data_IF_678583614411
#
_entry.id   IF_678583614411
#
_cell.length_a   1.000
_cell.length_b   1.000
_cell.length_c   1.000
_cell.angle_alpha   90.00
_cell.angle_beta   90.00
_cell.angle_gamma   90.00
#
_symmetry.space_group_name_H-M   'P 1'
#
loop_
_entity.id
_entity.type
_entity.pdbx_description
1 polymer ?
#
# COMPACT_ATOMS: atom_id res chain seq x y z
N UNK A 1 -16.77 -0.86 -9.31
CA UNK A 1 -15.81 -0.25 -9.64
C UNK A 1 -16.65 -1.42 -10.88
N UNK A 2 -16.53 -0.69 -12.29
CA UNK A 2 -17.00 -1.62 -12.92
C UNK A 2 -15.65 -1.49 -14.19
N UNK A 3 -15.28 -3.02 -15.01
CA UNK A 3 -14.44 -3.24 -15.40
C UNK A 3 -14.13 -2.66 -16.72
N UNK A 4 -13.38 -2.32 -17.40
CA UNK A 4 -13.50 -1.39 -18.57
C UNK A 4 -12.99 -2.43 -19.63
N UNK A 5 -11.76 -2.54 -19.33
CA UNK A 5 -10.66 -3.12 -20.14
C UNK A 5 -9.74 -4.10 -19.64
N UNK A 6 -9.17 -4.77 -19.94
CA UNK A 6 -7.99 -5.76 -19.52
C UNK A 6 -7.75 -6.70 -21.06
N UNK A 7 -6.07 -6.19 -20.46
CA UNK A 7 -5.23 -6.55 -21.63
C UNK A 7 -3.92 -7.13 -20.85
N UNK A 8 -2.67 -8.00 -21.52
CA UNK A 8 -1.45 -8.18 -20.89
C UNK A 8 -0.72 -7.04 -21.40
N UNK A 9 0.59 -6.85 -20.66
CA UNK A 9 1.27 -5.87 -20.32
C UNK A 9 2.67 -5.83 -21.34
N UNK A 10 3.51 -5.28 -21.90
CA UNK A 10 4.52 -5.83 -23.07
C UNK A 10 5.30 -5.44 -21.84
N UNK A 11 7.05 -6.35 -22.00
CA UNK A 11 7.87 -6.12 -21.27
C UNK A 11 8.51 -4.81 -20.94
N UNK A 12 8.48 -3.98 -22.30
CA UNK A 12 8.91 -2.65 -21.52
C UNK A 12 8.26 -1.99 -20.20
N UNK A 13 7.16 -2.53 -20.63
CA UNK A 13 5.58 -1.46 -19.62
C UNK A 13 6.01 -1.89 -18.18
N UNK A 14 6.02 -3.53 -18.29
CA UNK A 14 6.48 -3.93 -16.84
C UNK A 14 7.96 -3.42 -16.15
N UNK A 15 8.83 -3.63 -16.99
CA UNK A 15 9.90 -2.84 -16.40
C UNK A 15 9.55 -1.91 -15.74
N UNK A 16 9.54 -0.88 -16.22
CA UNK A 16 9.20 0.74 -16.02
C UNK A 16 7.96 0.26 -14.63
N UNK A 17 7.15 -0.36 -14.44
CA UNK A 17 6.34 -0.68 -13.25
C UNK A 17 7.25 -0.65 -11.85
N UNK A 18 7.90 -2.60 -12.13
CA UNK A 18 8.91 -2.59 -11.18
C UNK A 18 10.17 -1.55 -10.64
N UNK A 19 10.25 -0.57 -11.69
CA UNK A 19 11.07 0.07 -11.16
C UNK A 19 10.41 1.68 -10.36
N UNK A 20 9.65 1.76 -10.46
CA UNK A 20 8.50 2.46 -9.46
C UNK A 20 7.90 1.95 -8.58
N UNK A 21 7.99 0.57 -8.23
CA UNK A 21 7.80 -0.54 -7.44
C UNK A 21 9.01 -0.48 -5.92
N UNK A 22 9.92 -0.25 -6.20
CA UNK A 22 10.77 -0.04 -5.50
C UNK A 22 11.09 -1.54 -4.42
N UNK A 23 10.66 -1.09 -3.28
CA UNK A 23 11.48 -2.47 -2.96
C UNK A 23 10.83 -3.47 -2.72
N UNK A 24 8.87 -3.35 -3.55
CA UNK A 24 7.91 -4.02 -3.76
C UNK A 24 7.88 -4.47 -5.23
N UNK A 25 9.03 -4.53 -5.97
CA UNK A 25 9.17 -5.17 -7.29
C UNK A 25 9.16 -6.61 -7.14
N UNK A 26 9.38 -7.21 -5.43
CA UNK A 26 9.49 -9.02 -5.51
C UNK A 26 8.24 -9.71 -5.66
N UNK A 27 7.09 -8.48 -5.79
CA UNK A 27 5.83 -8.88 -6.23
C UNK A 27 5.90 -9.57 -7.62
N UNK A 28 6.63 -9.17 -8.50
CA UNK A 28 6.38 -9.42 -9.96
C UNK A 28 7.96 -10.43 -10.54
N UNK A 29 7.22 -11.95 -10.70
CA UNK A 29 8.55 -12.83 -11.20
C UNK A 29 8.31 -12.75 -12.42
N UNK A 30 9.98 -13.25 -12.90
CA UNK A 30 10.20 -13.23 -14.58
C UNK A 30 8.97 -14.02 -15.24
N UNK A 31 8.71 -15.13 -14.64
CA UNK A 31 7.27 -15.97 -15.39
C UNK A 31 6.00 -15.52 -15.06
N UNK A 32 5.62 -14.38 -14.63
CA UNK A 32 4.53 -14.33 -14.28
C UNK A 32 3.68 -13.54 -15.56
N UNK A 33 1.86 -13.72 -15.30
CA UNK A 33 1.35 -13.13 -16.43
C UNK A 33 0.66 -11.56 -15.84
N UNK A 34 1.20 -10.65 -16.67
CA UNK A 34 0.98 -9.55 -16.50
C UNK A 34 -0.15 -8.46 -17.00
N UNK A 35 -0.89 -8.28 -16.30
CA UNK A 35 -2.09 -7.56 -16.99
C UNK A 35 -2.48 -6.28 -16.66
N UNK A 36 -3.17 -5.75 -17.44
CA UNK A 36 -3.54 -4.31 -16.87
C UNK A 36 -4.92 -4.06 -16.77
N UNK A 37 -5.70 -3.86 -15.39
CA UNK A 37 -6.95 -4.37 -15.62
C UNK A 37 -7.43 -2.42 -15.43
N UNK A 38 -8.09 -2.30 -16.25
CA UNK A 38 -8.93 -0.70 -16.32
C UNK A 38 -10.73 -0.77 -15.50
N UNK A 39 -10.33 -0.03 -14.60
CA UNK A 39 -11.33 -0.19 -13.73
C UNK A 39 -11.59 1.56 -13.35
N UNK A 40 -12.86 1.98 -12.91
CA UNK A 40 -12.84 3.60 -12.96
C UNK A 40 -13.37 3.19 -11.51
N UNK A 41 -12.86 3.76 -10.03
CA UNK A 41 -11.61 5.10 -11.01
C UNK A 41 -10.41 4.64 -10.83
N UNK A 42 -9.81 3.57 -10.56
CA UNK A 42 -8.52 3.02 -10.81
C UNK A 42 -8.56 1.75 -10.99
N UNK A 43 -6.80 1.79 -11.96
CA UNK A 43 -7.00 0.57 -12.54
C UNK A 43 -5.91 0.08 -11.45
N UNK A 44 -5.99 -1.76 -11.82
CA UNK A 44 -5.35 -2.61 -11.12
C UNK A 44 -3.97 -3.36 -12.48
N UNK A 45 -3.22 -3.73 -11.30
CA UNK A 45 -2.33 -4.48 -12.48
C UNK A 45 -2.26 -5.97 -12.06
N UNK A 46 -2.80 -7.16 -12.69
CA UNK A 46 -3.14 -8.32 -11.98
C UNK A 46 -1.73 -9.23 -12.53
N UNK A 47 -1.41 -9.83 -11.35
CA UNK A 47 -0.70 -10.97 -11.18
C UNK A 47 -1.10 -12.38 -11.37
N UNK A 48 -0.97 -13.07 -12.48
CA UNK A 48 -1.63 -14.43 -12.19
C UNK A 48 -3.14 -14.03 -12.46
N UNK A 49 -3.70 -12.90 -13.04
CA UNK A 49 -5.09 -13.28 -12.46
C UNK A 49 -5.58 -12.24 -11.12
N UNK A 50 -4.73 -12.14 -10.41
CA UNK A 50 -5.03 -11.66 -8.93
C UNK A 50 -4.25 -10.02 -8.87
N UNK A 51 -5.50 -8.96 -8.68
CA UNK A 51 -5.40 -7.83 -8.40
C UNK A 51 -4.22 -7.35 -7.13
N UNK A 52 -3.26 -7.58 -7.13
CA UNK A 52 -2.01 -7.55 -6.42
C UNK A 52 -1.40 -6.07 -6.41
N UNK A 53 -1.61 -4.99 -7.57
CA UNK A 53 -1.04 -3.93 -7.57
C UNK A 53 -2.16 -2.85 -8.20
N UNK A 54 -2.32 -1.21 -7.10
CA UNK A 54 -2.96 -0.37 -7.77
C UNK A 54 -2.26 0.45 -8.15
N UNK A 55 -3.00 1.09 -9.07
CA UNK A 55 -2.40 2.16 -10.23
C UNK A 55 -3.47 3.47 -9.04
N UNK A 56 -2.28 4.44 -8.21
CA UNK A 56 -2.94 5.70 -7.72
C UNK A 56 -2.44 7.33 -8.23
N UNK A 57 -2.91 7.92 -9.16
CA UNK A 57 -2.17 8.78 -9.38
C UNK A 57 -0.82 8.59 -10.20
N UNK A 58 -1.07 7.40 -10.90
CA UNK A 58 -0.35 7.21 -11.84
C UNK A 58 0.98 6.27 -11.65
N UNK A 59 0.82 6.38 -10.04
CA UNK A 59 2.08 5.30 -9.79
C UNK A 59 1.41 4.15 -8.88
N UNK A 60 2.50 2.96 -9.21
CA UNK A 60 1.99 1.46 -8.67
C UNK A 60 2.28 1.43 -6.97
N UNK A 61 0.91 0.49 -6.41
CA UNK A 61 1.46 0.07 -5.32
C UNK A 61 0.88 -0.97 -4.90
N UNK A 62 1.31 -1.83 -4.48
CA UNK A 62 1.05 -3.10 -3.48
C UNK A 62 -0.50 -2.96 -3.05
N UNK A 63 -1.29 -4.07 -3.19
CA UNK A 63 -3.27 -4.10 -2.82
C UNK A 63 -2.08 -4.70 -1.27
N UNK A 64 -3.11 -4.30 -0.23
CA UNK A 64 -3.58 -4.85 1.14
C UNK A 64 -3.10 -6.11 0.95
N UNK A 65 -4.35 -7.14 0.20
CA UNK A 65 -4.40 -8.25 0.02
C UNK A 65 -2.92 -9.37 -0.98
N UNK A 66 -2.22 -8.27 -1.56
CA UNK A 66 -0.92 -8.61 -1.82
C UNK A 66 0.02 -8.68 -0.81
N UNK A 67 -0.06 -8.40 0.01
CA UNK A 67 0.64 -8.20 1.66
C UNK A 67 0.46 -8.65 1.97
N UNK A 68 -0.27 -9.31 2.43
CA UNK A 68 -1.39 -10.54 3.34
C UNK A 68 -1.01 -11.68 2.91
N UNK A 69 -0.69 -11.80 1.51
CA UNK A 69 -0.66 -13.28 0.43
C UNK A 69 0.75 -13.57 -0.22
N UNK A 70 1.82 -12.57 0.33
CA UNK A 70 2.98 -12.40 0.23
C UNK A 70 4.00 -11.84 1.67
N UNK A 71 3.92 -12.57 3.00
CA UNK A 71 3.96 -12.12 4.11
C UNK A 71 5.91 -11.86 3.74
N UNK A 72 6.36 -12.45 3.09
CA UNK A 72 7.76 -12.72 3.17
C UNK A 72 8.97 -11.04 2.77
N UNK A 73 7.74 -10.40 1.39
CA UNK A 73 7.98 -9.05 1.52
C UNK A 73 8.12 -8.49 2.50
N UNK A 74 9.45 -7.61 2.51
CA UNK A 74 9.87 -6.86 3.50
C UNK A 74 9.23 -5.37 3.15
N UNK A 75 8.67 -4.72 4.09
CA UNK A 75 8.25 -3.77 3.95
C UNK A 75 8.51 -2.61 4.97
N UNK A 76 7.95 -1.36 5.00
CA UNK A 76 8.58 -0.60 5.61
C UNK A 76 7.19 0.05 6.72
N UNK A 77 7.50 -0.50 7.79
CA UNK A 77 6.21 -0.51 8.69
C UNK A 77 5.97 0.45 10.22
N UNK A 78 4.86 0.89 10.46
CA UNK A 78 4.23 1.88 11.12
C UNK A 78 3.29 0.82 11.94
N UNK A 79 3.59 0.80 13.32
CA UNK A 79 2.39 1.08 14.18
C UNK A 79 1.58 1.59 14.95
N UNK A 80 0.37 1.42 14.81
CA UNK A 80 -0.67 2.63 15.56
C UNK A 80 -1.20 1.77 16.66
N UNK A 81 -1.87 2.60 17.59
CA UNK A 81 -2.63 2.23 18.87
C UNK A 81 -3.82 1.98 18.61
N UNK A 82 -4.59 1.01 19.17
CA UNK A 82 -6.09 0.57 18.90
C UNK A 82 -7.12 2.15 19.08
N UNK A 83 -6.51 2.96 19.42
CA UNK A 83 -7.41 4.97 19.09
C UNK A 83 -7.35 4.60 18.09
N UNK A 84 -6.20 4.59 16.83
CA UNK A 84 -6.11 4.74 16.07
C UNK A 84 -6.56 4.51 15.11
N UNK A 85 -6.60 2.90 15.81
CA UNK A 85 -7.46 1.91 14.74
C UNK A 85 -8.68 2.17 14.44
N UNK A 86 -9.55 3.20 14.52
CA UNK A 86 -11.11 3.35 14.74
C UNK A 86 -10.98 4.00 13.27
N UNK A 87 -10.18 5.30 13.48
CA UNK A 87 -9.80 6.44 12.03
C UNK A 87 -9.21 5.85 11.16
N UNK A 88 -8.81 4.96 11.04
CA UNK A 88 -7.89 4.12 9.79
C UNK A 88 -8.99 3.30 9.05
N UNK A 89 -10.27 2.61 9.81
CA UNK A 89 -11.14 1.98 9.37
C UNK A 89 -11.78 2.99 8.24
N UNK A 90 -11.84 3.85 8.09
CA UNK A 90 -12.82 5.16 8.07
C UNK A 90 -11.68 5.62 6.91
N UNK A 91 -10.39 5.64 6.65
CA UNK A 91 -9.68 5.90 6.00
C UNK A 91 -9.05 7.65 6.12
N UNK A 92 -8.90 7.90 7.17
CA UNK A 92 -8.06 8.63 8.04
C UNK A 92 -6.68 8.38 7.83
N UNK A 93 -5.93 10.15 7.54
CA UNK A 93 -4.41 9.66 7.46
C UNK A 93 -4.22 9.88 9.06
N UNK A 94 -2.94 9.39 9.18
CA UNK A 94 -2.03 9.27 10.24
C UNK A 94 -1.70 10.44 11.08
N UNK A 95 -1.90 10.36 12.32
CA UNK A 95 -1.71 11.62 13.17
C UNK A 95 -0.25 11.02 13.93
N UNK A 96 0.74 11.77 14.01
CA UNK A 96 2.01 11.43 15.07
C UNK A 96 1.43 10.42 16.24
N UNK A 97 0.63 11.36 17.22
CA UNK A 97 0.28 11.26 18.41
C UNK A 97 -0.19 9.27 18.73
N UNK A 98 -0.85 8.73 17.52
CA UNK A 98 -1.09 7.44 17.65
C UNK A 98 -0.37 6.43 16.95
N UNK A 99 1.02 6.64 16.98
CA UNK A 99 1.97 6.05 16.19
C UNK A 99 3.13 5.34 17.37
N UNK A 100 2.59 4.31 18.02
CA UNK A 100 3.79 3.28 18.98
C UNK A 100 4.82 3.46 18.44
N UNK A 101 5.44 2.60 17.30
CA UNK A 101 6.25 1.85 16.80
C UNK A 101 6.25 2.32 15.38
N UNK A 102 7.47 2.59 14.75
CA UNK A 102 7.97 2.70 13.69
C UNK A 102 9.69 1.82 13.13
N UNK A 103 9.41 1.80 11.74
CA UNK A 103 10.63 1.21 11.24
C UNK A 103 11.63 2.37 11.04
N UNK A 104 13.41 2.35 11.62
CA UNK A 104 13.70 3.42 11.48
C UNK A 104 14.70 4.22 10.37
N UNK A 105 14.26 3.44 9.26
CA UNK A 105 14.87 3.80 7.73
C UNK A 105 13.59 4.95 7.10
N UNK A 106 12.49 4.83 7.64
CA UNK A 106 11.55 5.59 7.22
C UNK A 106 11.88 7.03 6.82
N UNK A 107 11.58 7.47 5.32
CA UNK A 107 12.29 8.69 4.99
C UNK A 107 11.09 9.50 4.37
N UNK A 108 10.31 10.63 4.47
CA UNK A 108 9.58 11.50 3.54
C UNK A 108 9.41 10.74 2.00
N UNK A 109 7.95 10.51 1.48
CA UNK A 109 7.92 9.90 0.62
C UNK A 109 7.81 8.34 0.36
N UNK A 110 8.38 7.67 1.20
CA UNK A 110 8.02 6.06 1.92
C UNK A 110 6.49 5.82 1.61
N UNK A 111 6.38 4.64 0.95
CA UNK A 111 5.78 3.52 1.26
C UNK A 111 5.26 2.74 1.96
N UNK A 112 4.44 2.88 3.04
CA UNK A 112 4.27 2.35 4.22
C UNK A 112 3.59 1.34 4.39
N UNK A 113 3.53 0.48 5.46
CA UNK A 113 2.56 -0.30 5.90
C UNK A 113 1.85 -0.30 7.13
N UNK A 114 0.82 0.04 7.49
CA UNK A 114 0.34 0.89 8.55
C UNK A 114 -0.14 -0.87 9.41
N UNK A 115 0.20 -0.49 10.52
CA UNK A 115 -0.48 -1.98 11.32
C UNK A 115 -0.92 -1.90 12.67
N UNK A 116 -1.73 -2.67 13.90
CA UNK A 116 -2.25 -2.24 14.82
C UNK A 116 -1.07 -3.04 15.62
N UNK A 117 -0.89 -2.33 16.89
CA UNK A 117 0.12 -2.49 17.97
C UNK A 117 -0.31 -4.55 18.51
N UNK A 118 -1.74 -4.97 18.50
CA UNK A 118 -1.71 -5.68 19.41
C UNK A 118 -1.75 -7.16 18.46
N UNK A 119 -2.26 -6.88 16.91
CA UNK A 119 -2.07 -8.18 16.47
C UNK A 119 -1.35 -7.92 15.03
N UNK A 120 -0.44 -6.64 15.21
CA UNK A 120 0.40 -6.48 14.01
C UNK A 120 -0.40 -7.10 12.74
N UNK A 121 -1.40 -6.80 12.42
CA UNK A 121 -2.40 -6.98 11.17
C UNK A 121 -2.65 -5.73 10.16
N UNK A 122 -1.69 -5.61 9.02
CA UNK A 122 -1.86 -4.63 8.08
C UNK A 122 -3.65 -3.84 8.39
N UNK A 123 -3.48 -2.98 8.14
CA UNK A 123 -4.89 -1.67 8.15
C UNK A 123 -4.53 -0.81 7.03
N UNK A 124 -3.88 -0.59 6.36
CA UNK A 124 -3.50 0.21 5.27
C UNK A 124 -2.14 0.64 4.52
N UNK A 125 -1.88 1.51 3.95
CA UNK A 125 -0.88 1.44 3.26
C UNK A 125 -1.29 2.98 3.00
N UNK A 126 0.33 3.73 3.15
CA UNK A 126 0.28 5.22 2.81
C UNK A 126 1.49 5.82 2.11
N UNK A 127 1.96 6.93 2.23
CA UNK A 127 2.54 7.48 1.87
C UNK A 127 3.30 8.40 3.02
N UNK A 128 4.49 7.89 3.59
CA UNK A 128 5.07 8.94 4.81
C UNK A 128 5.63 9.87 4.61
N UNK A 129 5.21 11.27 5.20
CA UNK A 129 5.36 12.58 5.43
C UNK A 129 6.20 13.15 5.99
N UNK A 130 7.01 12.52 7.06
CA UNK A 130 8.18 12.74 7.67
C UNK A 130 9.04 11.62 8.53
N UNK A 131 10.12 11.43 8.98
CA UNK A 131 10.94 10.64 9.18
C UNK A 131 10.07 9.61 9.96
N UNK A 132 10.83 8.54 10.12
CA UNK A 132 10.23 7.39 11.70
C UNK A 132 10.51 7.83 12.56
N UNK A 133 11.70 8.32 13.01
CA UNK A 133 11.87 9.32 14.41
C UNK A 133 11.05 10.55 14.23
N UNK A 134 10.46 11.34 13.27
CA UNK A 134 9.81 12.19 13.71
C UNK A 134 8.41 11.68 14.05
N UNK A 135 7.84 10.68 12.93
CA UNK A 135 6.48 9.96 13.88
C UNK A 135 6.40 9.77 15.70
N UNK A 136 7.75 9.46 16.06
CA UNK A 136 7.11 9.20 17.29
C UNK A 136 7.39 10.20 18.56
N UNK A 137 8.52 11.62 17.65
CA UNK A 137 8.80 11.89 18.68
C UNK A 137 7.80 13.19 18.30
N UNK A 138 7.06 13.29 17.35
CA UNK A 138 5.89 14.67 17.25
C UNK A 138 5.15 14.04 18.54
N UNK A 139 4.34 15.28 19.24
CA UNK A 139 3.11 15.62 19.76
C UNK A 139 2.10 15.83 18.86
N UNK A 140 2.03 16.23 17.01
CA UNK A 140 1.51 16.52 16.85
C UNK A 140 1.66 16.60 15.71
N UNK A 141 0.27 16.21 14.42
CA UNK A 141 0.50 16.30 13.34
C UNK A 141 0.57 15.37 12.60
N UNK A 142 0.08 15.25 10.96
CA UNK A 142 0.17 14.37 9.95
C UNK A 142 1.68 13.94 9.97
N UNK A 143 1.42 12.27 9.78
CA UNK A 143 2.78 11.77 9.92
C UNK A 143 2.46 10.80 8.52
N UNK A 144 1.64 10.35 8.10
CA UNK A 144 1.40 9.40 7.00
C UNK A 144 -0.19 9.69 6.27
N UNK A 145 0.25 10.04 4.74
CA UNK A 145 -1.18 9.72 4.53
C UNK A 145 -1.68 8.83 3.55
N UNK A 146 -2.93 8.57 4.18
CA UNK A 146 -3.76 6.85 4.10
C UNK A 146 -3.98 7.21 2.56
N UNK A 147 -3.59 5.97 1.47
CA UNK A 147 -3.53 5.60 -0.04
C UNK A 147 -5.01 4.62 0.26
N UNK A 148 -4.86 3.45 0.80
CA UNK A 148 -5.76 2.40 0.55
C UNK A 148 -5.86 1.63 2.10
N UNK A 149 -6.96 1.66 2.40
CA UNK A 149 -7.49 1.03 3.85
C UNK A 149 -8.17 -0.18 3.42
N UNK A 150 -8.25 -1.21 4.82
CA UNK A 150 -9.44 -2.27 5.07
C UNK A 150 -10.49 -1.86 4.78
N UNK A 151 -11.26 -2.28 3.90
CA UNK A 151 -12.60 -1.68 3.96
C UNK A 151 -12.83 -0.73 2.86
N UNK A 152 -12.13 -0.38 2.16
CA UNK A 152 -12.26 0.69 0.74
C UNK A 152 -12.52 -0.30 -0.15
N UNK A 153 -12.74 0.55 -1.49
CA UNK A 153 -13.31 0.12 -2.62
C UNK A 153 -12.10 -0.92 -3.24
N UNK A 154 -10.89 -0.70 -3.31
CA UNK A 154 -9.69 -1.55 -3.43
C UNK A 154 -9.68 -2.63 -2.40
N UNK A 155 -9.85 -2.65 -1.22
CA UNK A 155 -9.92 -3.80 -0.81
C UNK A 155 -10.78 -5.27 -1.44
N UNK A 156 -12.08 -4.34 -1.15
CA UNK A 156 -13.70 -4.60 -1.68
C UNK A 156 -13.55 -5.14 -3.20
N UNK A 157 -12.89 -5.26 -3.79
CA UNK A 157 -13.10 -5.30 -5.32
C UNK A 157 -12.62 -6.58 -5.74
N UNK A 158 -13.42 -7.28 -6.56
CA UNK A 158 -13.25 -8.84 -6.87
C UNK A 158 -13.38 -8.65 -8.58
N UNK A 159 -12.54 -9.57 -8.91
CA UNK A 159 -12.11 -9.65 -10.19
C UNK A 159 -13.66 -10.84 -10.50
#
# INVERSE_FOLDING_TARGET
MKVKKRYFLKKKKIKEIKKLLGEYETLINNKDKIELLEVDPYDFILINGEPNIIIIDKKPYPTLKALLNNPEIESKTVTVDMGAVKFMTKGADVMSPGITETDENIKPGDVVQIVDETHHKPLAIGISLITGEEMVENTNGKAIETLHYVGDNIWEFEL
#
